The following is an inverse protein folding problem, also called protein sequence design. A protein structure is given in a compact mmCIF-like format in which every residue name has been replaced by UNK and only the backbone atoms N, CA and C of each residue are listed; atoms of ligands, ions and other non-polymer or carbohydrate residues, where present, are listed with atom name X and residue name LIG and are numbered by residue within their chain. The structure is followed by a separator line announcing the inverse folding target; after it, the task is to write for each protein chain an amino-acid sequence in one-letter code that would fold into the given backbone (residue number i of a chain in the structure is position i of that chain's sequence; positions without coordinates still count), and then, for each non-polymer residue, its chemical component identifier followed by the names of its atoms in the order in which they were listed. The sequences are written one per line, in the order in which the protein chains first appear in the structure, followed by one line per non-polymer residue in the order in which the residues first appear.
data_IF_823990912685
#
_entry.id   IF_823990912685
#
_cell.length_a   1.000
_cell.length_b   1.000
_cell.length_c   1.000
_cell.angle_alpha   90.00
_cell.angle_beta   90.00
_cell.angle_gamma   90.00
#
_symmetry.space_group_name_H-M   'P 1'
#
loop_
_entity.id
_entity.type
_entity.pdbx_description
1 polymer ?
#
# COMPACT_ATOMS: atom_id res chain seq x y z
N UNK A 1 4.93 9.09 -2.59
CA UNK A 1 3.99 9.40 -1.69
C UNK A 1 3.24 8.88 -2.84
N UNK A 2 2.36 7.91 -2.87
CA UNK A 2 0.95 7.80 -3.81
C UNK A 2 -0.43 7.82 -3.03
N UNK A 3 -1.51 8.03 -3.44
CA UNK A 3 -2.69 7.99 -3.52
C UNK A 3 -3.42 6.43 -3.54
N UNK A 4 -3.70 5.56 -3.03
CA UNK A 4 -4.46 3.88 -3.75
C UNK A 4 -5.70 3.42 -2.69
N UNK A 5 -5.92 2.41 -3.80
CA UNK A 5 -6.63 1.83 -2.97
C UNK A 5 -6.74 0.61 -3.16
N UNK A 6 -6.88 -0.16 -1.70
CA UNK A 6 -6.66 -1.47 -1.81
C UNK A 6 -7.91 -2.55 -2.49
N UNK A 7 -6.76 -2.95 -3.44
CA UNK A 7 -8.03 -3.69 -4.19
C UNK A 7 -8.06 -5.22 -3.69
N UNK A 8 -7.22 -5.90 -3.21
CA UNK A 8 -6.91 -7.53 -2.55
C UNK A 8 -5.46 -7.34 -1.18
N UNK A 9 -5.13 -8.83 -0.98
CA UNK A 9 -4.42 -9.00 -0.34
C UNK A 9 -3.92 -10.15 -0.67
N UNK A 10 -2.39 -10.18 -0.13
CA UNK A 10 -1.91 -11.69 -1.31
C UNK A 10 -1.09 -11.96 0.12
N UNK A 11 -1.32 -14.07 0.25
CA UNK A 11 -0.90 -14.88 1.22
C UNK A 11 0.45 -15.66 0.99
N UNK A 12 1.56 -15.22 1.66
CA UNK A 12 2.65 -16.05 0.97
C UNK A 12 3.02 -17.06 2.33
N UNK A 13 3.15 -18.61 1.87
CA UNK A 13 3.67 -19.18 2.45
C UNK A 13 5.21 -19.49 2.93
N UNK A 14 5.67 -18.69 2.36
CA UNK A 14 7.09 -18.83 2.27
C UNK A 14 7.45 -17.11 2.27
N UNK A 15 8.78 -16.54 2.79
CA UNK A 15 8.75 -15.20 2.93
C UNK A 15 9.97 -14.92 3.55
N UNK A 16 11.07 -14.17 3.13
CA UNK A 16 11.49 -13.71 3.83
C UNK A 16 11.58 -13.21 5.49
N UNK A 17 12.40 -13.43 6.27
CA UNK A 17 12.23 -13.02 7.83
C UNK A 17 11.67 -11.11 8.44
N UNK A 18 12.29 -10.56 7.22
CA UNK A 18 11.98 -9.15 7.29
C UNK A 18 10.25 -9.13 7.00
N UNK A 19 9.75 -9.54 5.79
CA UNK A 19 8.48 -9.73 6.25
C UNK A 19 7.15 -10.88 6.67
N UNK A 20 8.15 -11.97 7.85
CA UNK A 20 7.55 -12.43 8.96
C UNK A 20 6.41 -11.47 9.44
N UNK A 21 5.38 -11.73 9.65
CA UNK A 21 4.45 -11.18 10.81
C UNK A 21 3.53 -9.56 9.62
N UNK A 22 4.01 -9.80 8.38
CA UNK A 22 3.48 -8.62 7.71
C UNK A 22 2.24 -8.93 6.92
N UNK A 23 0.97 -7.97 7.00
CA UNK A 23 0.17 -8.11 6.01
C UNK A 23 0.51 -7.63 5.32
N UNK A 24 0.07 -8.43 4.06
CA UNK A 24 0.22 -7.70 2.43
C UNK A 24 -0.88 -7.71 1.52
N UNK A 25 -0.47 -6.17 0.90
CA UNK A 25 -2.18 -5.76 0.43
C UNK A 25 -2.20 -5.49 -0.94
N UNK A 26 -2.47 -5.74 -2.04
CA UNK A 26 -2.64 -5.64 -3.06
C UNK A 26 -3.37 -4.42 -3.13
N UNK A 27 -2.51 -3.24 -3.95
CA UNK A 27 -2.71 -1.34 -3.56
C UNK A 27 -2.91 -1.10 -5.33
N UNK A 28 -3.71 -0.59 -5.46
CA UNK A 28 -3.50 0.31 -7.36
C UNK A 28 -3.99 1.84 -6.72
N UNK A 29 -2.89 2.13 -7.41
CA UNK A 29 -2.83 3.64 -7.57
C UNK A 29 -3.87 4.76 -8.39
N UNK A 30 -4.53 5.58 -7.45
CA UNK A 30 -5.64 6.44 -8.10
C UNK A 30 -5.42 7.59 -8.69
N UNK A 31 -6.35 8.02 -10.18
CA UNK A 31 -5.75 8.95 -10.30
C UNK A 31 -6.33 10.32 -10.12
N UNK A 32 -6.43 11.44 -10.98
CA UNK A 32 -6.89 12.79 -10.33
C UNK A 32 -8.50 12.65 -9.96
N UNK A 33 -8.78 11.70 -10.31
CA UNK A 33 -10.23 11.64 -10.78
C UNK A 33 -10.58 10.44 -9.45
N UNK A 34 -10.22 10.05 -8.76
CA UNK A 34 -9.74 8.83 -7.81
C UNK A 34 -10.33 7.67 -8.16
N UNK A 35 -9.96 7.20 -9.98
CA UNK A 35 -10.09 5.97 -10.22
C UNK A 35 -8.96 5.35 -10.15
N UNK A 36 -9.10 4.10 -10.23
CA UNK A 36 -8.10 3.30 -10.55
C UNK A 36 -7.16 3.28 -11.73
N UNK A 37 -6.26 3.45 -11.58
CA UNK A 37 -4.86 3.06 -12.38
C UNK A 37 -4.28 2.37 -13.12
N UNK A 38 -4.64 2.39 -14.44
CA UNK A 38 -4.26 0.72 -15.37
C UNK A 38 -2.74 0.24 -15.04
N UNK A 39 -2.31 -0.50 -14.77
CA UNK A 39 -1.08 -1.24 -14.61
C UNK A 39 -0.01 -0.63 -13.89
N UNK A 40 -1.02 0.02 -12.41
CA UNK A 40 -0.16 1.09 -11.37
C UNK A 40 -0.83 0.02 -10.10
N UNK A 41 -0.81 -1.31 -10.04
CA UNK A 41 -1.05 -1.96 -8.86
C UNK A 41 0.53 -2.61 -8.14
N UNK A 42 0.68 -2.51 -6.82
CA UNK A 42 1.66 -2.94 -6.20
C UNK A 42 1.23 -4.31 -4.98
N UNK A 43 2.65 -4.75 -4.27
CA UNK A 43 1.97 -5.69 -3.50
C UNK A 43 2.81 -4.71 -2.24
N UNK A 44 1.69 -4.51 -1.19
CA UNK A 44 2.50 -3.44 -0.34
C UNK A 44 2.00 -3.95 1.21
N UNK A 45 3.10 -3.59 1.98
CA UNK A 45 3.07 -4.01 3.31
C UNK A 45 2.07 -3.21 4.32
N UNK A 46 1.54 -3.57 5.00
CA UNK A 46 0.61 -2.84 5.68
C UNK A 46 1.10 -2.45 6.92
N UNK A 47 0.96 -1.19 7.12
CA UNK A 47 1.73 -1.01 8.78
C UNK A 47 0.54 -0.15 9.56
N UNK A 48 -0.83 -0.19 8.87
CA UNK A 48 -2.14 0.81 9.57
C UNK A 48 -3.06 -0.59 9.77
N UNK A 49 -3.38 -1.61 8.74
CA UNK A 49 -4.53 -1.90 9.37
C UNK A 49 -5.80 -1.77 8.70
N UNK A 50 -5.33 -1.29 7.30
CA UNK A 50 -5.98 -0.81 6.08
C UNK A 50 -6.85 -2.46 5.44
N UNK A 51 -8.16 -2.29 5.22
CA UNK A 51 -9.17 -3.52 5.01
C UNK A 51 -9.77 -3.06 3.33
N UNK A 52 -10.12 -4.02 2.79
CA UNK A 52 -10.52 -3.95 1.47
C UNK A 52 -11.17 -2.74 1.24
N UNK A 53 -10.96 -1.92 0.02
CA UNK A 53 -11.76 -0.96 -0.47
C UNK A 53 -11.16 0.33 0.36
N UNK A 54 -10.26 0.13 1.08
CA UNK A 54 -9.67 1.51 1.94
C UNK A 54 -9.21 2.17 0.76
N UNK A 55 -8.85 3.97 1.10
CA UNK A 55 -8.16 4.53 0.60
C UNK A 55 -7.07 4.02 1.63
N UNK A 56 -5.98 4.66 0.91
CA UNK A 56 -4.44 4.54 1.87
C UNK A 56 -4.07 5.56 0.95
N UNK A 57 -2.62 5.94 1.98
CA UNK A 57 -1.42 6.30 1.31
C UNK A 57 -0.33 5.44 1.53
N UNK A 58 0.22 5.78 0.40
CA UNK A 58 1.74 4.24 0.03
C UNK A 58 2.84 5.15 -0.35
N UNK A 59 4.02 4.78 0.40
CA UNK A 59 4.98 5.13 0.30
C UNK A 59 6.16 4.11 -0.20
N UNK A 60 6.53 4.89 -1.79
CA UNK A 60 7.26 3.73 -1.75
C UNK A 60 8.64 3.31 -1.95
N UNK A 61 9.49 2.16 -0.79
CA UNK A 61 10.70 1.90 -0.89
C UNK A 61 10.77 2.26 0.79
N UNK A 62 9.92 1.97 1.45
CA UNK A 62 9.50 2.71 2.88
C UNK A 62 11.40 1.49 3.31
N UNK A 63 11.93 1.92 3.88
CA UNK A 63 12.87 1.08 4.63
C UNK A 63 12.63 -0.12 5.82
N UNK A 64 12.19 -1.64 5.24
CA UNK A 64 12.33 -2.35 6.37
C UNK A 64 13.58 -2.78 6.98
N UNK A 65 13.56 -3.23 8.28
CA UNK A 65 14.75 -3.42 8.71
C UNK A 65 16.21 -2.87 8.40
N UNK A 66 16.28 -1.55 8.87
CA UNK A 66 17.45 -1.05 8.85
C UNK A 66 18.32 -0.86 7.69
N UNK A 67 17.37 -0.23 6.43
CA UNK A 67 18.20 -0.35 5.17
C UNK A 67 18.36 -1.72 4.26
N UNK A 68 18.06 -2.70 4.80
CA UNK A 68 18.31 -4.16 4.42
C UNK A 68 17.10 -4.11 3.15
N UNK A 69 15.77 -3.85 3.48
CA UNK A 69 14.73 -4.09 2.62
C UNK A 69 14.11 -3.30 2.58
N UNK A 70 13.61 -2.89 1.30
CA UNK A 70 12.72 -1.61 0.51
C UNK A 70 11.19 -2.50 0.29
N UNK A 71 10.57 -1.59 0.40
CA UNK A 71 8.87 -2.21 0.09
C UNK A 71 8.08 -0.78 -0.27
N UNK A 72 7.34 -1.36 -0.85
CA UNK A 72 6.09 -0.07 -1.40
C UNK A 72 5.45 -0.58 0.67
N UNK A 73 4.86 0.43 1.10
CA UNK A 73 4.08 0.07 2.59
C UNK A 73 3.20 1.37 2.70
N UNK A 74 1.68 0.44 3.47
CA UNK A 74 0.77 1.36 3.62
C UNK A 74 1.03 1.85 4.76
N UNK A 75 1.17 3.36 4.93
CA UNK A 75 1.35 4.21 5.97
C UNK A 75 0.53 4.94 6.47
N UNK A 76 -0.92 5.30 5.49
CA UNK A 76 -1.80 5.75 6.08
C UNK A 76 -3.56 5.41 5.74
N UNK A 77 -4.72 5.50 6.44
CA UNK A 77 -5.90 5.08 5.78
C UNK A 77 -6.34 5.96 5.97
N UNK A 78 -7.02 7.08 4.60
CA UNK A 78 -7.79 8.27 4.25
C UNK A 78 -8.92 8.02 4.29
N UNK A 79 -9.42 9.19 4.99
CA UNK A 79 -10.68 9.18 5.67
C UNK A 79 -11.02 10.26 4.17
N UNK A 80 -10.48 11.29 4.02
CA UNK A 80 -11.00 12.53 3.09
C UNK A 80 -10.12 12.73 2.20
N UNK A 81 -10.39 13.08 0.56
CA UNK A 81 -9.28 13.51 -0.10
C UNK A 81 -10.13 15.00 -0.63
N UNK A 82 -9.17 15.95 -0.26
CA UNK A 82 -10.44 17.31 -0.52
C UNK A 82 -9.44 17.99 -1.64
N UNK A 83 -9.87 18.22 -2.89
CA UNK A 83 -9.19 19.24 -3.77
C UNK A 83 -9.50 20.56 -4.22
N UNK A 84 -8.87 21.38 -4.05
CA UNK A 84 -9.00 23.06 -4.30
C UNK A 84 -8.76 23.10 -5.99
N UNK A 85 -9.78 23.83 -6.33
CA UNK A 85 -10.21 23.49 -8.09
C UNK A 85 -9.45 24.50 -8.27
#
# INVERSE_FOLDING_TARGET
MILAKVTGHVVATQKCDELRGSNLLLITQLDDDQQPMKNRTWVAVDSVGAGMHDIVLAEEYLALNKDRYKAMSVVAIVENVFRDA
#
